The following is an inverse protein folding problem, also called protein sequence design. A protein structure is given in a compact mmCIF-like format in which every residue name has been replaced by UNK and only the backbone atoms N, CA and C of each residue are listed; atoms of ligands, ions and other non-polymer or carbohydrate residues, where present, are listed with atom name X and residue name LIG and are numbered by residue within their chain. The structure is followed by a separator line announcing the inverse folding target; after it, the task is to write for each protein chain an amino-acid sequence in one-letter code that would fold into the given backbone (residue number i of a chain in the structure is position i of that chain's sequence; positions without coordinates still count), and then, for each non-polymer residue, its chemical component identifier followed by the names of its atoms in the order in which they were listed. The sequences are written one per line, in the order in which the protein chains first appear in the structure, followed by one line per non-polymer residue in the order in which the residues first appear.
data_IF_807489542010
#
_entry.id   IF_807489542010
#
_cell.length_a   1.000
_cell.length_b   1.000
_cell.length_c   1.000
_cell.angle_alpha   90.00
_cell.angle_beta   90.00
_cell.angle_gamma   90.00
#
_symmetry.space_group_name_H-M   'P 1'
#
loop_
_entity.id
_entity.type
_entity.pdbx_description
1 polymer ?
#
# COMPACT_ATOMS: atom_id res chain seq x y z
N UNK A 1 9.24 -58.19 -12.74
CA UNK A 1 7.80 -56.59 -13.10
C UNK A 1 8.55 -55.35 -12.27
N UNK A 2 8.67 -54.89 -12.97
CA UNK A 2 8.70 -53.45 -13.00
C UNK A 2 8.56 -52.19 -12.09
N UNK A 3 8.64 -51.59 -11.03
CA UNK A 3 8.15 -50.71 -10.14
C UNK A 3 7.50 -49.62 -10.66
N UNK A 4 6.27 -49.08 -10.45
CA UNK A 4 5.78 -48.19 -10.97
C UNK A 4 5.40 -47.01 -10.12
N UNK A 5 5.88 -46.88 -9.16
CA UNK A 5 6.14 -45.49 -7.48
C UNK A 5 6.73 -44.49 -8.28
N UNK A 6 7.87 -44.82 -8.82
CA UNK A 6 9.39 -43.62 -8.86
C UNK A 6 8.14 -43.01 -10.13
N UNK A 7 7.58 -43.55 -10.96
CA UNK A 7 6.85 -42.74 -12.27
C UNK A 7 6.02 -41.51 -11.56
N UNK A 8 4.92 -41.85 -10.73
CA UNK A 8 3.76 -41.56 -10.30
C UNK A 8 4.41 -40.13 -9.15
N UNK A 9 5.39 -40.46 -7.88
CA UNK A 9 6.02 -39.50 -7.11
C UNK A 9 6.58 -38.48 -7.87
N UNK A 10 7.32 -38.73 -9.21
CA UNK A 10 8.54 -37.70 -10.23
C UNK A 10 6.96 -36.31 -10.69
N UNK A 11 5.78 -37.26 -11.34
CA UNK A 11 4.70 -36.34 -11.83
C UNK A 11 3.96 -36.01 -10.49
N UNK A 12 3.81 -36.20 -9.72
CA UNK A 12 3.20 -35.50 -8.42
C UNK A 12 4.38 -34.61 -7.62
N UNK A 13 5.36 -34.65 -7.76
CA UNK A 13 6.37 -33.82 -7.13
C UNK A 13 6.55 -32.34 -8.38
N UNK A 14 6.47 -32.94 -9.72
CA UNK A 14 6.83 -32.09 -10.97
C UNK A 14 5.23 -31.14 -10.47
N UNK A 15 3.92 -31.74 -10.58
CA UNK A 15 2.89 -30.64 -10.04
C UNK A 15 2.84 -29.94 -8.95
N UNK A 16 3.62 -30.74 -7.84
CA UNK A 16 3.21 -29.77 -6.32
C UNK A 16 4.37 -29.00 -6.99
N UNK A 17 5.86 -29.34 -7.52
CA UNK A 17 6.60 -28.12 -8.06
C UNK A 17 5.73 -26.97 -8.60
N UNK A 18 4.68 -27.58 -9.07
CA UNK A 18 3.96 -26.48 -10.26
C UNK A 18 3.11 -25.47 -9.17
N UNK A 19 2.75 -25.91 -8.02
CA UNK A 19 1.80 -25.84 -7.28
C UNK A 19 2.11 -25.07 -6.23
N UNK A 20 2.91 -25.45 -5.75
CA UNK A 20 3.76 -25.02 -4.23
C UNK A 20 4.62 -23.88 -4.39
N UNK A 21 4.02 -22.89 -4.12
CA UNK A 21 5.07 -21.68 -4.09
C UNK A 21 4.76 -20.54 -4.50
N UNK A 22 3.63 -19.94 -5.56
CA UNK A 22 3.88 -18.66 -6.10
C UNK A 22 2.22 -18.20 -5.44
N UNK A 23 1.95 -17.82 -4.41
CA UNK A 23 1.14 -16.30 -4.83
C UNK A 23 1.58 -14.64 -6.21
N UNK A 24 1.01 -15.90 -7.44
CA UNK A 24 1.50 -15.25 -8.41
C UNK A 24 1.06 -13.61 -8.26
N UNK A 25 1.84 -12.97 -9.09
CA UNK A 25 1.40 -12.04 -9.23
C UNK A 25 0.10 -11.71 -10.66
N UNK A 26 -1.27 -11.24 -10.12
CA UNK A 26 -2.23 -11.47 -10.99
C UNK A 26 -1.50 -10.79 -12.44
N UNK A 27 -1.92 -11.18 -13.92
CA UNK A 27 -2.07 -10.83 -15.03
C UNK A 27 -2.49 -8.99 -15.06
N UNK A 28 -3.24 -8.59 -14.51
CA UNK A 28 -3.80 -7.32 -14.35
C UNK A 28 -2.41 -6.72 -13.62
N UNK A 29 -1.80 -7.02 -12.56
CA UNK A 29 -1.05 -6.90 -11.48
C UNK A 29 0.22 -6.36 -12.34
N UNK A 30 0.66 -7.54 -12.79
CA UNK A 30 1.95 -7.57 -13.60
C UNK A 30 1.78 -6.07 -15.04
N UNK A 31 0.65 -6.14 -15.58
CA UNK A 31 0.48 -5.09 -16.65
C UNK A 31 0.53 -3.97 -15.97
N UNK A 32 -0.23 -3.57 -14.54
CA UNK A 32 0.05 -2.12 -13.36
C UNK A 32 1.45 -1.84 -13.64
N UNK A 33 1.96 -2.98 -12.30
CA UNK A 33 3.56 -2.53 -12.10
C UNK A 33 3.76 -2.32 -13.26
N UNK A 34 4.17 -2.93 -14.71
CA UNK A 34 4.97 -2.51 -16.11
C UNK A 34 4.71 -0.87 -16.24
N UNK A 35 3.18 -0.97 -16.00
CA UNK A 35 2.71 0.88 -16.45
C UNK A 35 3.53 1.28 -15.55
N UNK A 36 3.57 1.52 -14.28
CA UNK A 36 3.80 2.12 -12.73
C UNK A 36 5.45 2.33 -13.06
N UNK A 37 6.02 1.09 -12.95
CA UNK A 37 7.56 1.24 -13.12
C UNK A 37 8.53 1.29 -13.79
N UNK A 38 7.83 2.04 -15.33
CA UNK A 38 8.66 2.00 -16.84
C UNK A 38 10.23 1.96 -16.59
N UNK A 39 10.10 0.86 -17.17
CA UNK A 39 11.91 0.61 -17.30
C UNK A 39 12.73 -0.41 -16.47
N UNK A 40 11.89 -0.43 -14.75
CA UNK A 40 12.32 -1.42 -13.72
C UNK A 40 12.35 -2.75 -14.47
N UNK A 41 13.47 -3.55 -14.18
CA UNK A 41 13.12 -4.48 -13.83
C UNK A 41 12.80 -5.59 -12.63
N UNK A 42 11.33 -5.81 -12.76
CA UNK A 42 10.61 -6.69 -11.64
C UNK A 42 11.26 -7.70 -10.72
N UNK A 43 11.67 -8.57 -11.32
CA UNK A 43 12.96 -10.04 -11.00
C UNK A 43 13.67 -9.02 -9.66
N UNK A 44 14.66 -8.05 -10.13
CA UNK A 44 15.65 -7.57 -9.38
C UNK A 44 15.18 -6.74 -8.46
N UNK A 45 14.11 -6.06 -8.60
CA UNK A 45 13.20 -5.26 -7.44
C UNK A 45 12.60 -5.95 -6.66
N UNK A 46 12.19 -7.22 -7.17
CA UNK A 46 11.70 -8.24 -5.94
C UNK A 46 12.57 -9.01 -4.98
N UNK A 47 14.13 -9.17 -5.63
CA UNK A 47 15.02 -9.01 -4.90
C UNK A 47 15.44 -8.57 -4.12
N UNK A 48 15.60 -7.14 -4.37
CA UNK A 48 15.70 -5.97 -3.55
C UNK A 48 15.01 -5.79 -2.46
N UNK A 49 13.86 -5.97 -2.53
CA UNK A 49 12.80 -5.68 -1.36
C UNK A 49 12.79 -6.82 -0.31
N UNK A 50 13.13 -8.41 -1.02
CA UNK A 50 13.37 -9.11 0.01
C UNK A 50 14.39 -9.36 0.82
N UNK A 51 15.61 -8.78 0.67
CA UNK A 51 16.62 -8.51 1.13
C UNK A 51 16.68 -7.21 2.31
N UNK A 52 15.41 -6.55 1.87
CA UNK A 52 15.50 -5.14 2.70
C UNK A 52 14.48 -6.24 4.24
N UNK A 53 14.14 -6.61 3.54
CA UNK A 53 12.59 -7.20 4.47
C UNK A 53 13.30 -8.11 5.36
N UNK A 54 14.37 -8.91 5.06
CA UNK A 54 15.64 -10.10 5.71
C UNK A 54 16.22 -9.44 6.70
N UNK A 55 17.13 -8.68 6.32
CA UNK A 55 17.99 -7.61 7.44
C UNK A 55 17.34 -7.39 8.56
N UNK A 56 15.48 -6.82 8.17
CA UNK A 56 14.85 -6.39 9.22
C UNK A 56 14.76 -7.07 10.39
N UNK A 57 14.43 -8.10 9.63
CA UNK A 57 13.91 -9.46 10.99
C UNK A 57 15.01 -10.00 11.46
N UNK A 58 16.42 -10.13 10.96
CA UNK A 58 17.45 -10.24 11.83
C UNK A 58 18.03 -9.00 12.86
N UNK A 59 17.86 -8.32 12.86
CA UNK A 59 18.23 -6.85 13.20
C UNK A 59 16.96 -6.78 14.36
N UNK A 60 15.86 -7.42 14.26
CA UNK A 60 14.64 -7.50 15.61
C UNK A 60 15.23 -8.27 16.68
N UNK A 61 15.95 -9.84 16.68
CA UNK A 61 16.08 -10.80 17.51
C UNK A 61 17.54 -10.39 18.20
N UNK A 62 17.80 -8.97 18.67
CA UNK A 62 18.69 -8.78 19.91
C UNK A 62 17.71 -7.97 21.30
N UNK A 63 16.64 -7.62 20.89
CA UNK A 63 15.91 -7.73 22.46
C UNK A 63 14.79 -8.70 22.44
N UNK A 64 15.09 -9.42 23.46
CA UNK A 64 14.41 -10.26 24.07
C UNK A 64 12.93 -10.57 23.31
N UNK A 65 12.85 -11.69 22.77
CA UNK A 65 11.55 -12.02 22.22
C UNK A 65 10.69 -12.46 23.32
N UNK A 66 9.52 -12.10 23.55
CA UNK A 66 8.35 -12.67 23.90
C UNK A 66 7.63 -13.45 22.72
N UNK A 67 7.71 -14.85 22.84
CA UNK A 67 7.08 -15.80 21.69
C UNK A 67 5.80 -15.65 20.93
N UNK A 68 6.01 -15.09 20.11
CA UNK A 68 4.69 -15.07 18.71
C UNK A 68 4.19 -16.24 18.27
N UNK A 69 3.48 -17.28 18.85
CA UNK A 69 2.75 -18.21 18.60
C UNK A 69 2.90 -18.33 16.96
N UNK A 70 3.32 -19.47 16.61
CA UNK A 70 2.70 -19.89 15.33
C UNK A 70 1.56 -20.86 15.95
N UNK A 71 0.15 -19.93 14.91
CA UNK A 71 -0.71 -21.17 14.56
C UNK A 71 -0.57 -21.02 12.95
N UNK A 72 -0.24 -22.26 12.56
CA UNK A 72 -0.95 -22.88 11.45
C UNK A 72 -1.82 -23.61 11.47
N UNK A 73 -3.18 -23.17 10.41
CA UNK A 73 -4.15 -24.25 10.22
C UNK A 73 -5.25 -23.64 10.30
N UNK A 74 -6.07 -23.72 9.19
CA UNK A 74 -7.33 -23.17 8.66
C UNK A 74 -7.79 -22.63 7.74
N UNK A 75 -7.94 -23.77 6.45
CA UNK A 75 -8.59 -23.34 5.36
C UNK A 75 -10.07 -22.88 5.42
N UNK A 76 -10.17 -22.07 5.52
CA UNK A 76 -11.73 -21.03 5.55
C UNK A 76 -12.15 -20.25 4.30
N UNK A 77 -12.84 -21.36 3.03
CA UNK A 77 -14.13 -20.51 2.37
C UNK A 77 -13.69 -18.60 1.85
N UNK A 78 -13.49 -18.62 1.14
CA UNK A 78 -13.07 -17.58 -0.26
C UNK A 78 -15.05 -16.81 0.18
N UNK A 79 -15.25 -16.35 0.99
CA UNK A 79 -16.56 -15.47 1.28
C UNK A 79 -16.65 -14.04 0.09
N UNK A 80 -17.76 -13.76 -0.59
CA UNK A 80 -17.25 -12.63 -1.51
C UNK A 80 -17.68 -11.21 -0.57
N UNK A 81 -16.55 -10.46 -0.40
CA UNK A 81 -17.18 -9.23 0.82
C UNK A 81 -17.85 -7.93 0.64
N UNK A 82 -18.98 -8.23 0.72
CA UNK A 82 -19.47 -6.83 1.27
C UNK A 82 -18.58 -6.02 2.07
N UNK A 83 -18.06 -5.25 2.23
CA UNK A 83 -17.52 -4.18 3.02
C UNK A 83 -16.09 -3.79 3.47
N UNK A 84 -15.22 -4.14 2.94
CA UNK A 84 -14.13 -3.09 2.72
C UNK A 84 -12.26 -4.28 3.34
N UNK A 85 -11.82 -4.40 2.65
CA UNK A 85 -10.71 -5.26 3.08
C UNK A 85 -9.74 -3.83 3.41
N UNK A 86 -8.31 -4.27 4.06
CA UNK A 86 -7.43 -3.21 4.25
C UNK A 86 -6.30 -3.25 3.14
N UNK A 87 -5.89 -2.14 2.62
CA UNK A 87 -5.10 -1.89 1.60
C UNK A 87 -3.99 -2.94 1.11
N UNK A 88 -3.48 -3.40 2.11
CA UNK A 88 -2.36 -4.63 1.91
C UNK A 88 -2.76 -5.90 1.75
N UNK A 89 -4.16 -6.22 2.33
CA UNK A 89 -5.04 -7.37 1.63
C UNK A 89 -5.05 -7.15 0.30
N UNK A 90 -5.63 -6.10 -0.42
CA UNK A 90 -6.29 -5.77 -1.38
C UNK A 90 -4.78 -6.03 -2.32
N UNK A 91 -3.50 -5.49 -2.06
CA UNK A 91 -2.54 -5.64 -2.51
C UNK A 91 -1.96 -6.89 -2.80
N UNK A 92 -2.29 -7.68 -1.66
CA UNK A 92 -1.69 -9.12 -1.65
C UNK A 92 -2.79 -9.83 -2.57
N UNK A 93 -3.51 -9.42 -2.54
CA UNK A 93 -4.61 -10.11 -3.69
C UNK A 93 -4.32 -10.31 -5.03
N UNK A 94 -3.87 -8.75 -5.66
CA UNK A 94 -3.19 -8.64 -6.69
C UNK A 94 -1.70 -9.40 -6.81
N UNK A 95 -0.86 -9.59 -5.75
CA UNK A 95 0.31 -10.26 -5.92
C UNK A 95 1.47 -8.66 -6.22
N UNK A 96 1.04 -7.46 -5.63
CA UNK A 96 1.16 -6.28 -5.88
C UNK A 96 2.49 -5.65 -4.80
N UNK A 97 1.73 -6.21 -3.48
CA UNK A 97 2.23 -6.07 -2.65
C UNK A 97 4.48 -6.45 -1.93
N UNK A 98 4.31 -7.60 -2.70
CA UNK A 98 5.82 -8.22 -3.02
C UNK A 98 6.53 -7.16 -3.41
N UNK A 99 6.33 -6.25 -4.90
CA UNK A 99 6.88 -5.64 -5.63
C UNK A 99 7.08 -3.96 -4.85
N UNK A 100 6.11 -3.78 -3.81
CA UNK A 100 6.26 -2.42 -2.73
C UNK A 100 6.52 -2.78 -1.34
N UNK A 101 7.33 -1.27 -0.87
CA UNK A 101 7.30 -1.45 0.17
C UNK A 101 6.38 -0.88 1.03
N UNK A 102 6.43 -1.72 2.44
CA UNK A 102 5.55 -2.05 3.29
C UNK A 102 4.17 -3.06 2.54
N UNK A 103 4.43 -2.91 1.35
CA UNK A 103 2.87 -3.13 0.73
C UNK A 103 2.36 -2.42 0.16
N UNK A 104 2.30 -1.03 0.10
CA UNK A 104 1.46 -0.01 -0.44
C UNK A 104 2.28 1.19 -1.16
N UNK A 105 4.01 1.05 -0.86
CA UNK A 105 4.82 2.06 -1.47
C UNK A 105 5.28 1.59 -2.27
N UNK A 106 5.57 2.80 -3.10
CA UNK A 106 6.24 2.49 -4.69
C UNK A 106 7.86 3.63 -4.54
N UNK A 107 8.85 2.63 -3.86
CA UNK A 107 9.69 3.55 -3.79
C UNK A 107 10.27 3.95 -5.07
N UNK A 108 10.94 5.22 -5.24
CA UNK A 108 11.66 4.73 -6.46
C UNK A 108 13.23 4.68 -6.18
N UNK A 109 13.84 3.88 -6.99
CA UNK A 109 15.35 3.57 -7.32
C UNK A 109 16.34 4.26 -6.55
N UNK A 110 16.44 5.47 -6.50
CA UNK A 110 17.61 6.57 -5.71
C UNK A 110 16.67 6.18 -4.51
N UNK A 111 15.68 6.15 -3.84
CA UNK A 111 14.91 5.97 -2.34
C UNK A 111 15.31 4.93 -2.20
N UNK A 112 15.07 3.44 -2.84
CA UNK A 112 15.13 2.01 -2.50
C UNK A 112 16.73 2.18 -2.20
N UNK A 113 18.00 2.91 -3.04
CA UNK A 113 19.24 2.69 -2.78
C UNK A 113 19.83 3.23 -1.57
N UNK A 114 18.82 4.49 -1.44
CA UNK A 114 19.41 5.37 0.45
C UNK A 114 18.93 4.31 1.17
N UNK A 115 17.71 3.60 1.14
CA UNK A 115 17.27 2.61 2.47
C UNK A 115 18.48 1.45 2.11
N UNK A 116 18.65 0.94 1.28
CA UNK A 116 20.07 -0.40 1.09
C UNK A 116 20.84 0.25 1.95
N UNK A 117 21.87 1.47 1.63
CA UNK A 117 22.99 2.15 2.03
C UNK A 117 22.47 2.34 3.15
N UNK A 118 21.28 2.88 4.15
CA UNK A 118 21.34 3.01 5.53
C UNK A 118 21.39 1.62 6.16
N UNK A 119 21.05 0.86 5.67
CA UNK A 119 20.80 -0.33 6.59
C UNK A 119 22.60 -0.99 6.87
N UNK A 120 23.43 -0.76 5.95
CA UNK A 120 25.08 -1.02 6.08
C UNK A 120 25.37 0.21 7.36
N UNK A 121 25.20 1.45 7.19
CA UNK A 121 25.94 2.34 8.17
C UNK A 121 24.98 1.93 9.63
N UNK A 122 25.17 1.04 9.81
CA UNK A 122 24.66 0.83 11.95
C UNK A 122 25.30 2.08 12.41
N UNK A 123 24.69 3.27 13.12
CA UNK A 123 25.05 3.94 14.22
C UNK A 123 23.63 4.73 14.57
N UNK A 124 22.83 5.22 13.88
CA UNK A 124 22.05 6.01 14.61
C UNK A 124 20.63 5.49 14.33
N UNK A 125 19.90 5.29 15.43
CA UNK A 125 18.38 5.06 15.83
C UNK A 125 17.63 6.32 14.52
N UNK A 126 16.83 5.24 12.89
CA UNK A 126 16.18 5.61 12.42
C UNK A 126 14.58 6.21 13.27
N UNK A 127 14.77 7.69 12.64
CA UNK A 127 13.09 8.00 12.99
C UNK A 127 12.54 6.91 12.05
N UNK A 128 11.23 7.15 11.98
CA UNK A 128 10.00 6.05 11.10
C UNK A 128 9.66 7.20 9.72
N UNK A 129 10.52 7.96 9.21
CA UNK A 129 9.83 9.15 8.33
C UNK A 129 10.97 8.69 7.29
N UNK A 130 10.43 8.10 6.34
CA UNK A 130 10.83 8.38 4.94
C UNK A 130 11.01 9.80 4.53
N UNK A 131 10.98 10.93 5.15
CA UNK A 131 11.23 12.12 4.67
C UNK A 131 12.75 12.39 4.42
N UNK A 132 13.70 11.73 4.88
CA UNK A 132 14.85 12.33 4.68
C UNK A 132 15.19 12.20 3.01
N UNK A 133 14.63 10.88 2.63
CA UNK A 133 15.42 10.93 1.25
C UNK A 133 13.75 10.67 0.07
N UNK A 134 12.76 10.97 0.46
CA UNK A 134 11.77 11.65 -0.37
C UNK A 134 11.38 13.84 -1.04
N UNK A 135 11.70 13.90 -1.98
CA UNK A 135 11.16 15.37 -1.78
C UNK A 135 10.55 15.70 -1.78
N UNK A 136 10.35 17.16 -1.46
CA UNK A 136 8.57 17.90 -1.36
C UNK A 136 8.04 18.34 -2.53
N UNK A 137 6.80 18.70 -2.36
CA UNK A 137 6.09 18.99 -3.23
C UNK A 137 6.25 20.99 -3.54
N UNK A 138 6.94 21.12 -4.29
CA UNK A 138 7.07 22.71 -4.27
C UNK A 138 6.05 23.44 -3.98
N UNK A 139 6.06 24.36 -3.08
CA UNK A 139 5.37 25.98 -2.99
C UNK A 139 4.21 24.61 -2.08
N UNK A 140 4.42 23.66 -1.69
CA UNK A 140 3.48 22.97 -1.27
C UNK A 140 1.91 22.76 -1.97
N UNK A 141 2.05 22.86 -3.59
CA UNK A 141 1.44 22.95 -4.26
C UNK A 141 1.88 20.86 -5.01
N UNK A 142 0.33 20.68 -4.55
CA UNK A 142 -0.01 19.02 -5.68
C UNK A 142 -0.49 19.22 -6.82
N UNK A 143 -0.13 18.91 -7.91
CA UNK A 143 -0.56 19.04 -8.96
C UNK A 143 -1.29 17.34 -9.62
N UNK A 144 -2.89 17.77 -10.26
CA UNK A 144 -3.08 15.77 -9.79
C UNK A 144 -4.12 15.58 -11.56
N UNK A 145 -4.15 15.03 -11.73
CA UNK A 145 -5.35 14.69 -12.84
C UNK A 145 -5.98 13.45 -12.83
N UNK A 146 -7.35 13.34 -13.23
CA UNK A 146 -7.62 11.71 -13.50
C UNK A 146 -7.67 11.25 -15.07
N UNK A 147 -7.04 10.26 -14.70
CA UNK A 147 -7.07 9.42 -15.79
C UNK A 147 -7.96 8.74 -16.18
N UNK A 148 -8.63 8.58 -18.16
CA UNK A 148 -9.86 7.81 -18.71
C UNK A 148 -10.48 6.81 -17.35
N UNK A 149 -9.54 5.73 -17.15
CA UNK A 149 -9.93 4.62 -16.45
C UNK A 149 -10.33 5.06 -14.54
N UNK A 150 -10.57 5.90 -14.63
CA UNK A 150 -11.18 6.31 -13.02
C UNK A 150 -12.64 6.81 -13.48
N UNK A 151 -13.32 5.79 -12.74
CA UNK A 151 -15.10 6.25 -12.36
C UNK A 151 -15.65 7.30 -11.51
N UNK A 152 -16.62 8.60 -11.94
CA UNK A 152 -16.69 9.32 -11.25
C UNK A 152 -16.93 8.99 -9.87
N UNK A 153 -17.51 8.04 -9.31
CA UNK A 153 -17.78 7.95 -7.61
C UNK A 153 -16.64 8.01 -7.16
N UNK A 154 -15.04 7.60 -7.74
CA UNK A 154 -13.98 7.16 -6.97
C UNK A 154 -13.30 8.69 -7.63
N UNK A 155 -13.54 9.51 -8.22
CA UNK A 155 -12.73 10.91 -8.91
C UNK A 155 -13.85 11.80 -7.86
N UNK A 156 -14.91 11.78 -7.31
CA UNK A 156 -15.48 12.42 -6.38
C UNK A 156 -14.46 11.85 -4.93
N UNK A 157 -14.44 10.58 -4.34
CA UNK A 157 -14.24 10.44 -3.53
C UNK A 157 -12.58 11.05 -3.43
N UNK A 158 -11.85 11.23 -4.39
CA UNK A 158 -10.55 11.75 -4.17
C UNK A 158 -10.51 13.05 -4.14
N UNK A 159 -11.50 14.19 -4.84
CA UNK A 159 -11.64 15.68 -4.69
C UNK A 159 -12.37 15.42 -2.92
N UNK A 160 -13.22 14.94 -2.55
CA UNK A 160 -13.19 15.06 -0.95
C UNK A 160 -12.16 14.91 -0.18
N UNK A 161 -11.17 13.96 -0.49
CA UNK A 161 -10.28 13.40 0.11
C UNK A 161 -9.22 14.87 0.39
N UNK A 162 -8.43 15.25 -1.12
CA UNK A 162 -7.85 16.04 -1.39
C UNK A 162 -8.38 17.72 -0.49
N UNK A 163 -9.28 17.92 -0.62
CA UNK A 163 -9.82 19.22 0.09
C UNK A 163 -10.33 18.65 1.61
N UNK A 164 -10.60 17.50 2.00
CA UNK A 164 -10.35 17.34 3.46
C UNK A 164 -8.52 17.83 4.00
N UNK A 165 -7.63 17.61 3.74
CA UNK A 165 -6.38 17.46 3.46
C UNK A 165 -5.78 18.96 3.29
N UNK A 166 -6.33 19.52 2.34
CA UNK A 166 -6.26 21.12 1.98
C UNK A 166 -6.35 22.05 3.38
N UNK A 167 -7.99 21.64 3.81
CA UNK A 167 -8.45 22.49 4.71
C UNK A 167 -7.37 22.08 6.20
N UNK A 168 -6.72 21.11 6.05
CA UNK A 168 -6.00 20.74 7.38
C UNK A 168 -4.49 21.12 7.44
N UNK A 169 -4.03 20.97 6.55
CA UNK A 169 -2.46 21.37 6.32
C UNK A 169 -2.40 22.41 5.36
N UNK A 170 -0.88 23.11 5.18
CA UNK A 170 -0.51 24.14 4.72
C UNK A 170 -0.41 23.66 3.12
N UNK A 171 -0.76 22.44 2.41
CA UNK A 171 -0.87 21.34 1.31
C UNK A 171 -2.56 21.81 0.58
N UNK A 172 -2.11 22.67 -0.90
CA UNK A 172 -2.76 22.96 -1.84
C UNK A 172 -2.62 21.73 -2.47
N UNK A 173 -4.27 20.91 -2.99
CA UNK A 173 -4.28 20.08 -4.17
C UNK A 173 -4.84 21.42 -5.39
N UNK A 174 -4.07 20.76 -6.73
CA UNK A 174 -4.55 21.28 -8.41
C UNK A 174 -4.98 20.31 -9.25
N UNK A 175 -6.15 20.67 -9.82
CA UNK A 175 -6.40 19.65 -10.65
C UNK A 175 -6.15 20.26 -12.37
N UNK A 176 -4.77 19.72 -12.40
CA UNK A 176 -3.99 20.42 -14.21
C UNK A 176 -2.92 18.98 -14.86
N UNK A 177 -3.21 18.50 -15.41
CA UNK A 177 -2.83 17.46 -16.61
C UNK A 177 -2.08 17.76 -16.74
N UNK A 178 -1.82 19.01 -17.60
CA UNK A 178 -0.49 19.80 -17.91
C UNK A 178 0.78 20.21 -16.96
N UNK A 179 0.66 19.91 -16.18
CA UNK A 179 1.99 21.01 -14.82
C UNK A 179 2.90 19.46 -14.88
N UNK A 180 4.16 19.95 -15.38
CA UNK A 180 5.73 19.29 -15.38
C UNK A 180 5.29 18.38 -14.37
N UNK A 181 5.16 18.58 -12.55
CA UNK A 181 5.13 17.99 -11.97
C UNK A 181 4.44 17.20 -11.41
N UNK A 182 3.26 16.09 -11.42
CA UNK A 182 1.42 16.00 -11.22
C UNK A 182 1.71 14.59 -11.16
N UNK A 183 0.54 14.65 -10.59
CA UNK A 183 -0.21 12.68 -9.80
C UNK A 183 -1.35 12.75 -11.60
N UNK A 184 -0.87 11.66 -11.94
CA UNK A 184 -1.64 10.78 -12.70
C UNK A 184 -2.64 9.71 -11.65
N UNK A 185 -3.95 10.41 -11.22
CA UNK A 185 -4.84 9.30 -10.62
C UNK A 185 -5.36 8.44 -11.78
N UNK A 186 -5.22 7.00 -11.13
CA UNK A 186 -5.63 5.69 -12.60
C UNK A 186 -6.42 4.43 -11.84
N UNK A 187 -6.72 3.77 -12.16
CA UNK A 187 -7.57 2.54 -11.94
C UNK A 187 -6.17 1.66 -12.82
N UNK A 188 -5.04 1.16 -11.50
CA UNK A 188 -4.22 0.34 -11.43
C UNK A 188 -4.84 -1.18 -10.47
N UNK A 189 -3.97 -2.05 -10.53
CA UNK A 189 -4.17 -3.32 -9.41
C UNK A 189 -3.55 -2.78 -8.47
N UNK A 190 -4.71 -3.17 -7.49
CA UNK A 190 -3.69 -2.68 -5.89
C UNK A 190 -3.95 -1.16 -6.10
N UNK A 191 -3.54 -0.63 -4.93
CA UNK A 191 -3.50 0.45 -4.25
C UNK A 191 -2.18 0.94 -3.66
N UNK A 192 -1.55 1.59 -4.49
CA UNK A 192 0.02 2.12 -4.27
C UNK A 192 0.14 3.36 -4.39
N UNK A 193 1.02 4.11 -4.02
CA UNK A 193 1.64 5.47 -4.64
C UNK A 193 3.28 5.96 -4.31
N UNK A 194 3.68 6.55 -4.97
CA UNK A 194 5.49 7.36 -4.59
C UNK A 194 5.06 7.62 -3.06
N UNK A 195 6.03 8.37 -2.70
CA UNK A 195 6.45 9.19 -1.56
C UNK A 195 7.02 10.50 -1.91
N UNK A 196 6.32 11.42 -1.88
CA UNK A 196 6.95 12.97 -2.40
C UNK A 196 6.90 13.09 -3.27
N UNK A 197 7.60 14.25 -4.10
CA UNK A 197 7.54 14.75 -5.65
C UNK A 197 8.45 14.04 -6.39
N UNK A 198 8.76 12.70 -7.14
CA UNK A 198 9.79 12.11 -8.19
C UNK A 198 10.44 12.66 -8.86
N UNK A 199 9.77 13.97 -9.37
CA UNK A 199 9.42 14.93 -10.71
C UNK A 199 8.88 14.00 -11.93
N UNK A 200 8.30 15.06 -12.64
CA UNK A 200 7.44 14.42 -13.63
C UNK A 200 5.93 14.08 -13.65
N UNK A 201 5.69 13.18 -14.24
CA UNK A 201 4.34 12.42 -14.02
C UNK A 201 4.41 11.01 -13.25
N UNK A 202 3.86 11.04 -12.12
CA UNK A 202 3.93 9.98 -11.19
C UNK A 202 2.65 9.24 -10.99
N UNK A 203 2.36 8.20 -10.63
CA UNK A 203 1.11 7.27 -10.74
C UNK A 203 0.12 7.36 -9.24
N UNK A 204 -0.31 7.37 -9.07
CA UNK A 204 -1.77 6.96 -7.66
C UNK A 204 -2.53 5.98 -8.49
N UNK A 205 -1.95 4.42 -7.84
CA UNK A 205 -2.99 3.28 -8.01
C UNK A 205 -4.13 3.14 -6.91
N UNK A 206 -5.31 3.38 -7.57
CA UNK A 206 -6.52 3.21 -7.08
C UNK A 206 -7.46 2.30 -7.83
N UNK A 207 -7.43 1.24 -7.59
CA UNK A 207 -8.25 0.40 -7.75
C UNK A 207 -9.81 0.00 -7.13
N UNK A 208 -10.30 -0.38 -7.99
CA UNK A 208 -12.52 0.09 -7.31
C UNK A 208 -11.91 -1.08 -6.04
N UNK A 209 -12.19 -0.31 -4.64
CA UNK A 209 -11.84 -1.04 -3.62
C UNK A 209 -11.09 -0.14 -2.44
N UNK A 210 -10.00 0.61 -3.14
CA UNK A 210 -9.09 1.79 -2.47
C UNK A 210 -10.04 2.49 -2.01
N UNK A 211 -10.84 2.50 -2.22
CA UNK A 211 -12.47 3.94 -1.42
C UNK A 211 -12.91 3.00 0.43
N UNK A 212 -11.77 2.36 0.65
CA UNK A 212 -12.01 1.85 2.17
C UNK A 212 -11.73 2.96 3.20
N UNK A 213 -12.68 3.91 3.74
CA UNK A 213 -12.39 4.44 4.81
C UNK A 213 -12.37 3.66 6.23
N UNK A 214 -11.28 2.83 6.29
CA UNK A 214 -11.18 2.41 7.85
C UNK A 214 -11.93 3.30 8.86
N UNK A 215 -13.58 3.00 8.94
CA UNK A 215 -14.48 3.87 10.43
C UNK A 215 -13.20 3.51 11.10
N UNK A 216 -12.78 4.30 11.92
CA UNK A 216 -12.13 4.31 13.04
C UNK A 216 -13.63 3.80 14.03
N UNK A 217 -13.05 2.37 14.61
CA UNK A 217 -14.26 1.40 15.30
C UNK A 217 -14.66 2.59 16.51
N UNK A 218 -15.60 3.70 16.81
CA UNK A 218 -15.50 4.13 17.81
C UNK A 218 -15.47 3.47 18.74
N UNK A 219 -14.50 3.34 19.80
CA UNK A 219 -14.82 2.37 20.81
C UNK A 219 -15.86 3.25 21.62
N UNK A 220 -17.12 2.73 21.71
CA UNK A 220 -17.97 3.22 22.39
C UNK A 220 -17.30 2.89 23.80
N UNK A 221 -16.78 3.55 24.35
CA UNK A 221 -16.52 3.93 25.90
C UNK A 221 -17.86 4.38 26.72
N UNK A 222 -18.25 2.66 27.00
CA UNK A 222 -19.75 2.23 27.72
C UNK A 222 -19.09 2.08 29.54
N UNK A 223 -18.87 3.90 30.01
CA UNK A 223 -19.28 3.82 31.18
C UNK A 223 -20.01 4.27 31.17
N UNK A 224 -21.17 3.75 31.99
CA UNK A 224 -22.05 4.16 32.48
C UNK A 224 -21.72 5.71 33.41
N UNK A 225 -21.41 6.82 32.90
CA UNK A 225 -22.01 7.82 33.84
C UNK A 225 -23.52 8.92 33.33
N UNK A 226 -24.31 8.54 34.41
CA UNK A 226 -25.95 8.79 34.09
C UNK A 226 -25.37 10.45 34.89
N UNK A 227 -26.13 11.44 34.03
CA UNK A 227 -26.98 12.46 34.78
C UNK A 227 -26.99 13.68 33.30
N UNK A 228 -27.81 14.44 33.29
CA UNK A 228 -29.05 14.78 32.39
C UNK A 228 -29.11 16.03 31.76
N UNK A 229 -29.82 15.40 29.92
CA UNK A 229 -30.40 16.48 28.86
C UNK A 229 -29.91 18.00 29.22
N UNK A 230 -29.50 18.55 27.68
CA UNK A 230 -29.86 18.97 26.77
C UNK A 230 -29.34 19.45 26.05
N UNK A 231 -29.20 19.43 24.58
CA UNK A 231 -29.41 20.58 23.72
C UNK A 231 -28.61 19.86 22.39
N UNK A 232 -29.58 19.80 21.16
CA UNK A 232 -29.24 18.96 20.01
C UNK A 232 -29.03 20.05 19.14
N UNK A 233 -28.01 19.69 17.58
CA UNK A 233 -27.79 19.81 16.54
C UNK A 233 -27.76 18.59 15.57
N UNK A 234 -28.34 17.95 14.63
CA UNK A 234 -28.05 16.85 13.81
C UNK A 234 -27.17 17.25 12.81
N UNK A 235 -25.61 17.56 13.29
CA UNK A 235 -24.57 17.19 12.17
C UNK A 235 -24.58 15.90 11.31
N UNK A 236 -24.69 16.49 10.22
CA UNK A 236 -24.54 15.21 9.43
C UNK A 236 -23.01 14.48 9.08
N UNK A 237 -22.88 13.47 10.08
CA UNK A 237 -21.69 13.15 10.00
C UNK A 237 -20.98 12.31 8.42
N UNK A 238 -20.30 13.49 8.29
CA UNK A 238 -19.53 12.60 6.61
C UNK A 238 -18.44 12.07 7.31
N UNK A 239 -18.66 10.34 6.88
CA UNK A 239 -17.35 9.72 7.23
C UNK A 239 -16.06 10.23 7.06
N UNK A 240 -15.25 10.24 8.11
CA UNK A 240 -13.68 10.59 7.52
C UNK A 240 -12.80 9.76 6.54
N UNK A 241 -12.68 9.98 5.32
CA UNK A 241 -11.76 9.44 4.68
C UNK A 241 -10.73 8.84 5.16
N UNK A 242 -9.74 8.25 5.65
CA UNK A 242 -8.16 8.47 5.57
C UNK A 242 -7.83 7.23 4.61
N UNK A 243 -7.92 8.10 3.37
CA UNK A 243 -6.89 7.85 2.20
C UNK A 243 -5.62 7.87 2.67
N UNK A 244 -5.41 6.94 3.28
CA UNK A 244 -3.71 5.91 4.02
C UNK A 244 -2.72 6.65 2.37
N UNK A 245 -3.00 6.34 1.41
CA UNK A 245 -2.48 6.71 0.09
C UNK A 245 -1.90 7.92 -0.14
N UNK A 246 -3.08 8.92 -0.28
CA UNK A 246 -2.92 10.31 -0.01
C UNK A 246 -1.77 11.11 1.37
N UNK A 247 -1.95 10.50 2.17
CA UNK A 247 -1.15 10.49 3.38
C UNK A 247 0.26 9.84 3.00
N UNK A 248 0.76 9.26 2.31
CA UNK A 248 1.83 8.40 1.54
C UNK A 248 2.44 9.78 0.68
N UNK A 249 1.99 10.56 0.19
CA UNK A 249 2.29 11.28 -0.74
C UNK A 249 2.87 12.70 -0.08
N UNK A 250 2.56 12.58 1.05
CA UNK A 250 2.15 13.77 2.01
C UNK A 250 3.38 13.78 3.51
N UNK A 251 3.89 12.53 3.64
CA UNK A 251 4.73 12.39 5.11
C UNK A 251 5.96 13.42 5.12
N UNK A 252 5.23 14.05 6.31
CA UNK A 252 5.90 14.89 6.57
C UNK A 252 7.56 14.53 8.07
#
# INVERSE_FOLDING_TARGET
MSSKPCQVVAIVALLILLLDGAFCLSASGRSSLTEAFRGINLEERLERLRNLRVVGLDNSATSKAKPVSTDETGSAEVKPFPGGGSILEKNRLEGVDEYLFEGDINLTEEQLSALEANLDKRATRQKRQASKDAPLWENKKVFYYFDPSINEAMKDLVKKATSYISARTCITFVENATAENRIRVFSGSGCYSNIGMTGGEQDLSLEPGCNTVRHKRTVSCTRQCEVPLHCGIPTDFIPRPRLTQLSLQMQW
#
